data_IF_342651699530
#
_entry.id   IF_342651699530
#
_cell.length_a   1.000
_cell.length_b   1.000
_cell.length_c   1.000
_cell.angle_alpha   90.00
_cell.angle_beta   90.00
_cell.angle_gamma   90.00
#
_symmetry.space_group_name_H-M   'P 1'
#
loop_
_entity.id
_entity.type
_entity.pdbx_description
1 polymer ?
#
# COMPACT_ATOMS: atom_id res chain seq x y z
N UNK A 1 -12.45 54.07 -22.88
CA UNK A 1 -13.70 52.80 -22.75
C UNK A 1 -12.02 51.35 -23.63
N UNK A 2 -11.73 50.10 -23.07
CA UNK A 2 -11.42 48.93 -23.73
C UNK A 2 -10.49 48.40 -23.08
N UNK A 3 -10.17 48.92 -21.95
CA UNK A 3 -8.85 47.92 -21.21
C UNK A 3 -9.76 46.43 -20.55
N UNK A 4 -10.65 46.65 -20.29
CA UNK A 4 -11.47 45.27 -19.60
C UNK A 4 -12.43 44.28 -20.69
N UNK A 5 -12.11 44.81 -21.89
CA UNK A 5 -12.47 44.46 -23.09
C UNK A 5 -11.28 43.05 -23.74
N UNK A 6 -10.10 43.86 -23.32
CA UNK A 6 -8.93 43.26 -24.14
C UNK A 6 -8.70 41.98 -23.29
N UNK A 7 -8.39 42.96 -22.13
CA UNK A 7 -8.51 41.59 -20.46
C UNK A 7 -9.02 40.19 -21.13
N UNK A 8 -10.30 40.66 -20.61
CA UNK A 8 -11.35 39.28 -21.41
C UNK A 8 -10.85 38.29 -22.36
N UNK A 9 -10.99 38.95 -23.44
CA UNK A 9 -10.49 38.39 -24.87
C UNK A 9 -9.21 37.44 -24.57
N UNK A 10 -8.33 37.89 -23.80
CA UNK A 10 -6.77 37.37 -23.56
C UNK A 10 -7.08 35.86 -22.68
N UNK A 11 -8.16 36.44 -21.35
CA UNK A 11 -8.41 34.95 -20.79
C UNK A 11 -9.48 34.49 -21.57
N UNK A 12 -10.36 34.34 -21.93
CA UNK A 12 -10.96 33.14 -23.05
C UNK A 12 -10.17 32.62 -24.07
N UNK A 13 -9.13 33.30 -24.29
CA UNK A 13 -8.37 32.72 -25.57
C UNK A 13 -7.78 31.72 -24.48
N UNK A 14 -6.63 32.33 -23.31
CA UNK A 14 -6.37 30.95 -22.55
C UNK A 14 -7.13 29.84 -22.10
N UNK A 15 -8.03 30.23 -22.00
CA UNK A 15 -9.32 29.32 -21.36
C UNK A 15 -9.50 28.07 -22.40
N UNK A 16 -10.06 28.48 -23.65
CA UNK A 16 -9.78 27.70 -25.05
C UNK A 16 -8.95 26.73 -25.21
N UNK A 17 -7.35 27.34 -25.45
CA UNK A 17 -6.38 26.97 -25.03
C UNK A 17 -6.13 25.61 -24.51
N UNK A 18 -6.26 25.61 -23.15
CA UNK A 18 -5.77 25.02 -21.79
C UNK A 18 -6.50 23.92 -21.58
N UNK A 19 -8.33 24.30 -22.45
CA UNK A 19 -9.22 23.10 -22.47
C UNK A 19 -9.38 22.18 -23.20
N UNK A 20 -8.08 22.61 -24.28
CA UNK A 20 -7.53 21.40 -24.94
C UNK A 20 -7.21 19.97 -24.49
N UNK A 21 -6.44 20.66 -23.39
CA UNK A 21 -5.36 19.58 -22.42
C UNK A 21 -5.88 19.06 -21.46
N UNK A 22 -6.52 20.26 -20.44
CA UNK A 22 -6.69 20.11 -19.10
C UNK A 22 -7.94 19.90 -18.79
N UNK A 23 -8.47 19.45 -17.68
CA UNK A 23 -9.39 18.96 -16.82
C UNK A 23 -10.38 20.66 -16.70
N UNK A 24 -11.49 20.34 -16.11
CA UNK A 24 -11.67 21.65 -15.45
C UNK A 24 -11.42 22.51 -14.84
N UNK A 25 -10.81 21.97 -13.18
CA UNK A 25 -10.14 22.11 -11.94
C UNK A 25 -8.90 22.54 -12.52
N UNK A 26 -7.83 21.59 -13.50
CA UNK A 26 -6.13 22.52 -13.84
C UNK A 26 -6.59 23.56 -14.50
N UNK A 27 -7.55 23.41 -15.40
CA UNK A 27 -7.62 24.97 -16.38
C UNK A 27 -8.20 26.08 -15.52
N UNK A 28 -9.12 26.15 -14.02
CA UNK A 28 -9.11 26.68 -13.44
C UNK A 28 -8.10 27.56 -12.86
N UNK A 29 -7.04 26.53 -11.85
CA UNK A 29 -6.00 26.69 -11.13
C UNK A 29 -4.94 27.50 -12.32
N UNK A 30 -4.86 27.47 -13.11
CA UNK A 30 -3.69 27.92 -14.76
C UNK A 30 -4.36 29.08 -14.34
N UNK A 31 -5.52 29.60 -14.84
CA UNK A 31 -6.00 30.85 -15.07
C UNK A 31 -5.98 31.87 -14.02
N UNK A 32 -6.35 31.05 -12.47
CA UNK A 32 -6.07 31.52 -11.36
C UNK A 32 -4.69 32.71 -11.16
N UNK A 33 -3.87 31.59 -11.32
CA UNK A 33 -2.19 32.04 -11.31
C UNK A 33 -1.66 33.14 -12.28
N UNK A 34 -2.06 33.05 -13.48
CA UNK A 34 -2.04 34.43 -14.25
C UNK A 34 -2.83 35.65 -14.13
N UNK A 35 -3.71 35.48 -13.89
CA UNK A 35 -4.46 36.41 -13.28
C UNK A 35 -3.95 36.85 -12.11
N UNK A 36 -3.49 36.37 -11.31
CA UNK A 36 -2.60 37.08 -9.85
C UNK A 36 -1.55 37.52 -10.15
N UNK A 37 -0.56 36.67 -11.59
CA UNK A 37 0.57 37.11 -11.62
C UNK A 37 0.37 38.71 -12.18
N UNK A 38 -0.71 38.69 -13.38
CA UNK A 38 -0.89 39.80 -14.56
C UNK A 38 -1.00 40.99 -13.36
N UNK A 39 -2.32 40.71 -12.13
CA UNK A 39 -2.76 41.87 -11.12
C UNK A 39 -1.15 42.48 -10.79
N UNK A 40 -0.30 41.77 -10.07
CA UNK A 40 0.52 41.89 -9.05
C UNK A 40 1.30 42.85 -10.58
N UNK A 41 1.73 42.66 -11.57
CA UNK A 41 2.14 43.71 -12.71
C UNK A 41 1.72 44.90 -12.81
N UNK A 42 0.13 44.81 -12.66
CA UNK A 42 -0.95 45.79 -12.86
C UNK A 42 -0.75 47.05 -11.90
N UNK A 43 -0.58 46.28 -10.68
CA UNK A 43 -0.04 47.09 -9.26
C UNK A 43 1.07 47.74 -10.01
N UNK A 44 2.24 47.09 -10.07
CA UNK A 44 3.35 47.89 -10.57
C UNK A 44 3.56 49.02 -11.74
N UNK A 45 2.34 49.46 -11.49
CA UNK A 45 2.24 50.58 -12.97
C UNK A 45 2.36 49.88 -14.35
N UNK A 46 2.83 48.61 -14.82
CA UNK A 46 2.88 48.20 -16.08
C UNK A 46 1.50 47.87 -17.28
N UNK A 47 1.62 48.19 -18.10
CA UNK A 47 0.26 48.65 -19.12
C UNK A 47 0.11 46.84 -19.82
N UNK A 48 -1.15 46.45 -19.16
CA UNK A 48 -2.10 45.50 -19.83
C UNK A 48 -1.44 44.71 -20.80
N UNK A 49 -1.61 45.63 -21.90
CA UNK A 49 -1.07 45.64 -23.48
C UNK A 49 0.81 45.29 -23.42
N UNK A 50 1.41 45.61 -22.69
CA UNK A 50 2.78 45.30 -22.44
C UNK A 50 3.28 44.38 -21.90
N UNK A 51 2.27 43.68 -20.68
CA UNK A 51 2.27 42.83 -19.90
C UNK A 51 2.54 41.10 -21.33
N UNK A 52 1.33 41.43 -21.94
CA UNK A 52 0.69 40.40 -22.79
C UNK A 52 1.31 40.38 -23.72
N UNK A 53 2.04 41.04 -24.40
CA UNK A 53 2.77 40.90 -25.68
C UNK A 53 4.29 39.85 -25.17
N UNK A 54 4.25 39.67 -24.19
CA UNK A 54 5.19 38.24 -23.49
C UNK A 54 4.67 37.13 -23.51
N UNK A 55 3.23 37.31 -23.29
CA UNK A 55 2.75 35.95 -22.90
C UNK A 55 1.84 34.93 -23.95
N UNK A 56 1.81 34.42 -24.69
CA UNK A 56 1.48 34.08 -25.80
C UNK A 56 0.33 32.93 -25.24
N UNK A 57 -1.10 32.76 -25.08
CA UNK A 57 -1.95 31.79 -24.43
C UNK A 57 -1.45 30.18 -24.97
N UNK A 58 -1.13 30.21 -26.22
CA UNK A 58 -0.49 29.07 -27.07
C UNK A 58 0.67 28.09 -26.75
N UNK A 59 1.58 29.44 -26.04
CA UNK A 59 2.65 28.82 -25.52
C UNK A 59 2.35 28.40 -24.34
N UNK A 60 1.59 29.15 -23.31
CA UNK A 60 1.39 29.03 -22.11
C UNK A 60 1.00 27.31 -22.11
N UNK A 61 -0.16 27.20 -23.05
CA UNK A 61 -0.99 26.22 -22.85
C UNK A 61 0.18 24.44 -22.93
N UNK A 62 1.14 24.89 -24.22
CA UNK A 62 2.22 24.21 -24.19
C UNK A 62 3.17 23.63 -23.19
N UNK A 63 3.54 25.05 -22.48
CA UNK A 63 4.61 25.00 -21.40
C UNK A 63 4.14 24.58 -20.16
N UNK A 64 2.89 24.19 -19.57
CA UNK A 64 1.84 23.64 -18.84
C UNK A 64 1.71 22.28 -18.95
N UNK A 65 2.00 21.70 -20.35
CA UNK A 65 1.32 20.01 -20.43
C UNK A 65 2.44 19.07 -20.03
N UNK A 66 3.89 19.53 -19.47
CA UNK A 66 4.86 19.20 -18.59
C UNK A 66 4.31 18.93 -17.46
N UNK A 67 4.35 19.93 -16.97
CA UNK A 67 3.83 20.23 -15.12
C UNK A 67 3.01 19.75 -15.13
N UNK A 68 1.48 19.69 -15.84
CA UNK A 68 0.61 18.92 -15.66
C UNK A 68 0.53 17.02 -15.32
N UNK A 69 1.01 16.88 -16.29
CA UNK A 69 1.42 15.60 -16.98
C UNK A 69 2.21 14.86 -15.44
N UNK A 70 3.44 15.73 -15.63
CA UNK A 70 3.69 15.01 -13.96
C UNK A 70 3.09 15.32 -12.86
N UNK A 71 2.19 16.03 -12.20
CA UNK A 71 1.57 16.29 -11.29
C UNK A 71 0.59 15.34 -11.48
N UNK A 72 -0.50 14.57 -12.78
CA UNK A 72 -1.19 13.96 -12.99
C UNK A 72 -0.82 12.09 -12.55
N UNK A 73 0.43 11.90 -13.42
CA UNK A 73 1.23 11.05 -12.68
C UNK A 73 1.37 10.58 -11.03
N UNK A 74 2.04 11.72 -10.59
CA UNK A 74 2.21 11.96 -8.93
C UNK A 74 0.47 11.77 -8.27
N UNK A 75 -0.87 12.08 -8.91
CA UNK A 75 -1.98 12.34 -8.07
C UNK A 75 -2.77 10.89 -9.01
N UNK A 76 -2.02 10.19 -10.39
CA UNK A 76 -3.24 8.95 -10.33
C UNK A 76 -2.70 7.59 -9.42
N UNK A 77 -1.27 7.91 -8.19
CA UNK A 77 -1.09 7.11 -7.68
C UNK A 77 -2.20 7.61 -6.35
N UNK A 78 -3.31 7.61 -6.42
CA UNK A 78 -4.77 7.52 -5.63
C UNK A 78 -5.13 6.15 -5.35
N UNK A 79 -4.11 5.40 -4.82
CA UNK A 79 -4.26 3.68 -4.57
C UNK A 79 -5.47 3.46 -4.40
N UNK A 80 -6.64 3.42 -4.71
CA UNK A 80 -7.97 2.82 -4.45
C UNK A 80 -7.49 1.12 -4.09
N UNK A 81 -8.61 0.84 -2.63
CA UNK A 81 -7.96 -0.12 -2.06
C UNK A 81 -8.00 -1.55 -3.28
N UNK A 82 -8.10 -1.51 -4.92
CA UNK A 82 -8.03 -2.79 -5.24
C UNK A 82 -6.63 -3.17 -5.45
N UNK A 83 -6.68 -4.56 -4.90
CA UNK A 83 -5.32 -5.32 -4.72
C UNK A 83 -4.87 -5.52 -5.98
N UNK A 84 -5.40 -5.39 -7.63
CA UNK A 84 -5.05 -5.59 -8.41
C UNK A 84 -4.22 -4.68 -9.06
N UNK A 85 -4.72 -3.61 -8.76
CA UNK A 85 -3.58 -2.59 -9.08
C UNK A 85 -2.05 -1.93 -8.24
N UNK A 86 -2.57 -2.60 -7.05
CA UNK A 86 -1.36 -2.75 -6.46
C UNK A 86 -0.20 -3.57 -6.55
N UNK A 87 -0.81 -5.03 -7.25
CA UNK A 87 0.15 -5.77 -7.90
C UNK A 87 0.59 -5.13 -9.33
N UNK A 88 0.22 -4.33 -10.17
CA UNK A 88 0.45 -3.72 -11.29
C UNK A 88 1.69 -2.85 -10.72
N UNK A 89 1.44 -1.73 -10.38
CA UNK A 89 2.96 -1.08 -9.74
C UNK A 89 3.96 -1.86 -8.91
N UNK A 90 3.31 -2.56 -8.35
CA UNK A 90 4.75 -3.51 -7.58
C UNK A 90 5.88 -4.52 -8.75
N UNK A 91 4.79 -4.63 -9.91
CA UNK A 91 5.89 -5.04 -11.07
C UNK A 91 6.66 -3.64 -12.09
N UNK A 92 6.00 -2.67 -12.12
CA UNK A 92 6.35 -1.47 -12.96
C UNK A 92 8.02 -0.84 -11.92
N UNK A 93 8.12 -0.97 -10.72
CA UNK A 93 9.49 -0.28 -9.85
C UNK A 93 10.41 -1.15 -9.83
N UNK A 94 11.90 -1.81 -10.18
CA UNK A 94 12.86 -2.80 -10.44
C UNK A 94 13.41 -2.63 -8.38
N UNK A 95 12.93 -1.80 -7.92
CA UNK A 95 12.81 -1.94 -6.51
C UNK A 95 12.11 -2.38 -5.81
N UNK A 96 11.05 -2.45 -6.12
CA UNK A 96 9.84 -2.82 -5.15
C UNK A 96 9.71 -4.73 -5.69
N UNK A 97 10.34 -5.15 -6.52
CA UNK A 97 10.44 -6.62 -6.83
C UNK A 97 11.02 -7.42 -5.53
N UNK A 98 12.19 -7.23 -4.83
CA UNK A 98 12.61 -7.61 -3.80
C UNK A 98 11.66 -7.71 -2.57
N UNK A 99 11.16 -6.05 -2.06
CA UNK A 99 10.38 -5.64 -1.38
C UNK A 99 9.16 -6.79 -1.03
N UNK A 100 8.40 -6.98 -2.78
CA UNK A 100 7.39 -8.22 -3.04
C UNK A 100 7.52 -9.46 -2.79
N UNK A 101 9.16 -9.78 -3.10
CA UNK A 101 9.50 -11.08 -2.57
C UNK A 101 9.47 -11.30 -0.83
N UNK A 102 9.92 -10.38 -0.59
CA UNK A 102 10.19 -10.74 1.24
C UNK A 102 8.96 -10.68 1.65
N UNK A 103 7.69 -9.47 1.46
CA UNK A 103 6.59 -9.74 1.58
C UNK A 103 6.10 -11.25 1.58
N UNK A 104 5.77 -11.52 -0.03
CA UNK A 104 5.37 -13.16 -0.45
C UNK A 104 5.86 -14.02 0.45
N UNK A 105 7.42 -14.12 0.80
CA UNK A 105 8.16 -14.82 1.72
C UNK A 105 7.63 -15.21 3.04
N UNK A 106 7.58 -13.93 3.97
CA UNK A 106 7.21 -13.65 4.93
C UNK A 106 5.75 -14.28 5.25
N UNK A 107 4.65 -14.19 4.19
CA UNK A 107 3.43 -14.56 4.35
C UNK A 107 3.34 -16.09 4.18
N UNK A 108 3.93 -16.47 3.47
CA UNK A 108 4.51 -17.96 2.96
C UNK A 108 5.12 -18.82 4.23
N UNK A 109 5.81 -18.07 4.98
CA UNK A 109 6.83 -18.58 6.32
C UNK A 109 5.46 -18.60 7.48
N UNK A 110 4.99 -17.56 7.84
CA UNK A 110 3.79 -16.83 8.71
C UNK A 110 2.65 -18.49 8.06
N UNK A 111 1.90 -18.33 6.95
CA UNK A 111 1.07 -19.78 6.62
C UNK A 111 1.09 -20.99 7.25
N UNK A 112 2.75 -21.42 6.58
CA UNK A 112 3.80 -22.61 7.02
C UNK A 112 3.49 -22.48 8.52
N UNK A 113 3.43 -21.64 9.28
CA UNK A 113 3.77 -22.69 10.39
C UNK A 113 2.89 -22.79 11.31
N UNK A 114 1.67 -21.75 10.40
CA UNK A 114 0.20 -22.45 10.84
C UNK A 114 -0.35 -23.47 10.92
N UNK A 115 -0.20 -23.83 9.83
CA UNK A 115 0.08 -25.59 8.54
C UNK A 115 0.55 -26.34 9.78
N UNK A 116 1.42 -26.36 9.98
CA UNK A 116 2.33 -27.33 11.20
C UNK A 116 2.03 -27.19 12.50
N UNK A 117 1.57 -26.09 12.67
CA UNK A 117 0.57 -26.45 14.03
C UNK A 117 -0.21 -26.90 14.23
N UNK A 118 -1.42 -27.05 13.34
CA UNK A 118 -2.67 -27.78 13.03
C UNK A 118 -1.97 -29.13 12.85
N UNK A 119 -0.98 -29.52 12.13
CA UNK A 119 -0.16 -30.63 11.77
C UNK A 119 -0.07 -31.36 13.00
N UNK A 120 0.31 -30.73 13.63
CA UNK A 120 1.48 -31.50 14.55
C UNK A 120 -0.23 -31.61 15.75
N UNK A 121 -0.77 -30.79 15.98
CA UNK A 121 -2.18 -30.89 17.04
C UNK A 121 -2.98 -32.21 16.54
N UNK A 122 -2.98 -32.53 14.87
CA UNK A 122 -3.74 -33.75 14.68
C UNK A 122 -3.07 -35.01 14.93
N UNK A 123 -1.80 -34.66 14.44
CA UNK A 123 -0.50 -36.29 14.29
C UNK A 123 -0.63 -36.47 16.30
N UNK A 124 -0.72 -34.96 17.21
CA UNK A 124 -0.92 -35.66 18.58
C UNK A 124 -2.14 -36.14 18.85
N UNK A 125 -3.21 -35.99 18.30
CA UNK A 125 -4.59 -36.83 18.66
C UNK A 125 -4.44 -38.08 17.79
N UNK A 126 -4.28 -38.26 16.85
CA UNK A 126 -4.00 -39.67 15.98
C UNK A 126 -3.43 -40.28 16.91
N UNK A 127 -1.96 -40.02 16.60
CA UNK A 127 -0.52 -40.67 17.67
C UNK A 127 -0.91 -40.91 19.20
N UNK A 128 -1.86 -40.40 19.83
CA UNK A 128 -2.44 -41.04 21.49
C UNK A 128 -3.38 -42.29 20.87
N UNK A 129 -4.27 -41.79 20.06
CA UNK A 129 -5.32 -43.09 19.90
C UNK A 129 -4.94 -44.58 18.94
N UNK A 130 -3.82 -44.15 18.27
CA UNK A 130 -2.82 -45.10 17.75
C UNK A 130 -2.30 -46.13 18.84
N UNK A 131 -1.69 -45.46 19.37
CA UNK A 131 -0.53 -46.06 20.14
C UNK A 131 -1.42 -46.87 21.28
N UNK A 132 -2.41 -45.88 21.87
CA UNK A 132 -3.33 -46.17 23.48
C UNK A 132 -4.06 -47.70 22.09
N UNK A 133 -4.37 -47.75 21.07
CA UNK A 133 -5.23 -48.84 20.89
C UNK A 133 -4.44 -50.07 20.17
N UNK A 134 -2.88 -49.68 20.56
CA UNK A 134 -1.66 -50.90 19.80
C UNK A 134 -1.67 -51.38 21.43
N UNK A 135 -1.77 -50.52 22.14
CA UNK A 135 -1.06 -50.99 23.49
C UNK A 135 -2.10 -51.52 24.27
N UNK A 136 -3.63 -51.51 23.68
CA UNK A 136 -4.55 -52.45 24.64
C UNK A 136 -4.96 -53.89 23.78
N UNK A 137 -4.02 -54.10 22.67
CA UNK A 137 -4.34 -54.86 21.88
C UNK A 137 -2.69 -56.17 22.13
N UNK A 138 -1.57 -55.28 23.22
CA UNK A 138 -0.12 -55.64 22.89
C UNK A 138 -0.19 -57.01 23.89
N UNK A 139 -1.19 -57.50 24.17
CA UNK A 139 -1.37 -58.10 25.33
C UNK A 139 0.13 -58.47 26.51
N UNK A 140 0.14 -57.08 27.05
CA UNK A 140 0.96 -56.70 27.89
C UNK A 140 0.30 -57.02 29.63
N UNK A 141 1.12 -57.62 29.95
CA UNK A 141 0.61 -57.24 31.99
C UNK A 141 0.06 -56.28 32.38
N UNK A 142 -0.98 -56.63 33.04
CA UNK A 142 -1.79 -55.32 33.38
C UNK A 142 -0.95 -53.68 34.01
N UNK A 143 0.06 -54.30 35.04
CA UNK A 143 0.72 -53.14 35.39
C UNK A 143 1.58 -52.39 34.15
N UNK A 144 2.64 -53.07 33.39
CA UNK A 144 3.05 -52.63 32.54
C UNK A 144 2.36 -51.61 31.08
N UNK A 145 0.87 -52.58 30.87
CA UNK A 145 -0.26 -51.68 30.43
C UNK A 145 -0.81 -50.61 31.15
N UNK A 146 -0.69 -50.20 32.33
CA UNK A 146 -1.20 -48.79 32.65
C UNK A 146 -0.04 -47.96 32.70
N UNK A 147 1.40 -48.66 33.29
CA UNK A 147 2.59 -47.86 32.63
C UNK A 147 2.52 -47.04 31.52
N UNK A 148 2.34 -47.71 30.34
CA UNK A 148 2.84 -47.29 29.00
C UNK A 148 1.86 -46.52 28.55
N UNK A 149 0.39 -46.79 29.51
CA UNK A 149 -0.86 -45.91 28.85
C UNK A 149 -0.65 -44.43 29.82
N UNK A 150 -0.02 -44.79 30.70
CA UNK A 150 -0.03 -43.36 31.65
C UNK A 150 1.47 -42.38 30.88
N UNK A 151 2.13 -43.24 30.16
CA UNK A 151 3.54 -42.56 29.74
C UNK A 151 2.87 -42.08 28.44
N UNK A 152 1.86 -42.84 28.10
CA UNK A 152 1.21 -42.03 26.36
C UNK A 152 0.50 -40.86 26.74
N UNK A 153 -0.23 -40.58 27.66
CA UNK A 153 -1.40 -39.74 28.32
C UNK A 153 0.05 -38.62 28.67
N UNK A 154 1.12 -38.75 29.09
CA UNK A 154 1.58 -37.53 29.46
C UNK A 154 2.63 -36.80 28.20
N UNK A 155 2.94 -38.19 27.11
CA UNK A 155 3.70 -37.61 25.95
C UNK A 155 2.16 -37.00 25.41
N UNK A 156 1.28 -37.10 25.09
CA UNK A 156 0.09 -36.42 24.57
C UNK A 156 0.07 -34.81 25.15
N UNK A 157 -0.10 -35.33 26.58
CA UNK A 157 -0.04 -33.56 27.19
C UNK A 157 1.00 -33.00 26.63
N UNK A 158 2.56 -32.94 26.71
CA UNK A 158 3.36 -32.24 26.43
C UNK A 158 3.32 -31.76 24.85
N UNK A 159 2.98 -32.55 24.14
CA UNK A 159 2.37 -32.35 22.52
C UNK A 159 1.73 -31.30 22.64
N UNK A 160 0.62 -31.45 22.85
CA UNK A 160 -0.99 -30.69 23.02
C UNK A 160 -0.06 -29.35 23.38
N UNK A 161 0.69 -29.04 24.69
CA UNK A 161 0.82 -27.72 25.39
C UNK A 161 1.90 -27.11 24.27
N UNK A 162 2.85 -27.77 23.99
CA UNK A 162 4.22 -27.57 22.65
C UNK A 162 2.72 -26.69 21.38
N UNK A 163 2.39 -27.74 20.69
CA UNK A 163 1.54 -27.54 20.06
C UNK A 163 0.27 -25.79 19.89
N UNK A 164 -0.01 -26.17 21.35
CA UNK A 164 -0.87 -25.16 21.47
C UNK A 164 0.19 -23.36 21.67
N UNK A 165 1.15 -23.50 22.25
CA UNK A 165 2.24 -22.80 22.27
C UNK A 165 3.01 -22.16 20.75
N UNK A 166 2.52 -22.95 19.90
CA UNK A 166 3.35 -22.74 18.95
C UNK A 166 2.19 -22.12 18.00
N UNK A 167 1.07 -22.50 18.01
CA UNK A 167 -0.30 -21.66 17.34
C UNK A 167 -0.03 -20.31 18.00
N UNK A 168 -0.17 -20.08 19.32
CA UNK A 168 -0.29 -18.79 20.01
C UNK A 168 1.39 -18.20 19.06
N UNK A 169 2.50 -18.45 19.43
CA UNK A 169 3.42 -17.77 18.52
C UNK A 169 3.55 -17.26 17.10
N UNK A 170 2.66 -18.31 16.44
CA UNK A 170 2.45 -18.15 15.27
C UNK A 170 1.54 -16.69 14.69
N UNK A 171 0.20 -16.60 15.46
CA UNK A 171 -0.68 -15.65 15.59
C UNK A 171 0.14 -14.34 16.38
N UNK A 172 0.50 -14.82 16.89
CA UNK A 172 1.70 -13.58 17.93
C UNK A 172 2.67 -12.95 16.43
N UNK A 173 2.88 -13.54 15.91
CA UNK A 173 4.36 -12.98 14.65
C UNK A 173 3.33 -12.38 13.25
N UNK A 174 2.39 -13.12 13.36
CA UNK A 174 1.44 -12.51 12.11
C UNK A 174 0.96 -11.13 12.45
N UNK A 175 0.22 -10.80 13.78
CA UNK A 175 -0.04 -9.90 14.55
C UNK A 175 0.87 -8.03 14.36
N UNK A 176 2.40 -9.33 14.47
CA UNK A 176 3.58 -7.78 14.69
C UNK A 176 4.13 -7.71 13.59
N UNK A 177 3.81 -8.80 12.47
CA UNK A 177 4.92 -8.50 11.31
C UNK A 177 3.86 -7.43 10.21
N UNK A 178 2.28 -7.60 10.70
CA UNK A 178 1.43 -6.60 10.24
C UNK A 178 1.76 -4.78 10.70
N UNK A 179 1.51 -5.28 11.76
CA UNK A 179 2.30 -3.78 12.46
C UNK A 179 3.22 -3.09 11.81
N UNK A 180 4.11 -3.97 12.18
CA UNK A 180 5.78 -3.31 11.99
C UNK A 180 5.89 -3.02 10.08
N UNK A 181 5.11 -3.97 9.12
CA UNK A 181 5.11 -2.96 7.49
C UNK A 181 4.24 -1.74 7.72
N UNK A 182 2.55 -1.91 8.50
CA UNK A 182 1.69 -0.31 8.58
C UNK A 182 3.11 0.87 9.51
N UNK A 183 3.60 0.45 9.79
CA UNK A 183 4.59 1.43 10.61
C UNK A 183 5.59 1.85 9.53
N UNK A 184 6.01 0.92 8.79
CA UNK A 184 7.68 1.01 7.82
C UNK A 184 6.64 1.81 6.67
N UNK A 185 5.30 1.69 6.32
CA UNK A 185 4.46 2.33 5.20
C UNK A 185 4.31 3.91 5.91
N UNK A 186 3.83 3.68 7.23
CA UNK A 186 3.50 5.25 7.39
C UNK A 186 4.65 6.35 7.73
N UNK A 187 5.72 6.00 8.45
CA UNK A 187 6.51 6.56 8.10
C UNK A 187 7.57 7.22 7.50
N UNK A 188 7.42 6.49 5.92
CA UNK A 188 7.69 7.33 4.16
C UNK A 188 6.76 8.49 4.22
N UNK A 189 5.37 8.73 4.90
CA UNK A 189 5.00 10.03 4.57
C UNK A 189 5.60 11.02 5.40
N UNK A 190 5.86 11.14 6.60
CA UNK A 190 6.08 12.29 7.46
C UNK A 190 7.52 12.90 6.74
N UNK A 191 8.23 12.50 5.93
CA UNK A 191 9.34 12.93 5.13
C UNK A 191 9.48 13.89 3.97
N UNK A 192 8.47 14.57 3.57
CA UNK A 192 8.59 15.35 2.21
C UNK A 192 7.46 16.71 2.73
N UNK A 193 6.99 17.31 3.96
CA UNK A 193 7.12 18.56 4.15
C UNK A 193 7.83 19.61 5.02
N UNK A 194 9.05 19.28 4.41
CA UNK A 194 10.28 20.46 4.75
C UNK A 194 11.45 20.56 3.41
N UNK A 195 10.64 21.46 2.53
CA UNK A 195 11.89 21.99 1.74
C UNK A 195 10.72 22.61 0.70
#
# INVERSE_FOLDING_TARGET
>A
MSYAHIQQRWFDQLKDELSKYFNKEETAEIINYYDEMIHDKLEDGQDFDDIIKSYDPKQIAKQMIPRVIAERQTSSLKLDNNAKLIILVLFSTPVLIPLGALYVSLMAVASSMVVTGIALVISAVGGMIITGLRLLFAGLATPDLLLALGINIIGFALMAIIGYWLLKVSWVVLQRLSIWISKMIVRKRGTHENF
#
